data_IF_565956049689
#
_entry.id   IF_565956049689
#
_cell.length_a   1.000
_cell.length_b   1.000
_cell.length_c   1.000
_cell.angle_alpha   90.00
_cell.angle_beta   90.00
_cell.angle_gamma   90.00
#
_symmetry.space_group_name_H-M   'P 1'
#
loop_
_entity.id
_entity.type
_entity.pdbx_description
1 polymer ?
#
# COMPACT_ATOMS: atom_id res chain seq x y z
N UNK A 1 -2.60 -10.58 2.08
CA UNK A 1 -3.01 -11.92 1.41
C UNK A 1 -4.33 -12.71 2.18
N UNK A 2 -3.55 -13.50 2.94
CA UNK A 2 -4.30 -14.52 3.23
C UNK A 2 -5.73 -14.14 4.54
N UNK A 3 -4.97 -13.33 5.59
CA UNK A 3 -6.23 -12.72 6.72
C UNK A 3 -7.16 -11.91 5.81
N UNK A 4 -6.65 -11.75 4.38
CA UNK A 4 -8.06 -10.35 4.55
C UNK A 4 -9.15 -11.67 3.51
N UNK A 5 -8.36 -12.32 2.97
CA UNK A 5 -9.67 -13.61 2.15
C UNK A 5 -10.12 -14.62 3.58
N UNK A 6 -9.85 -14.63 4.81
CA UNK A 6 -10.28 -14.95 5.93
C UNK A 6 -11.26 -14.33 6.72
N UNK A 7 -11.14 -13.10 6.16
CA UNK A 7 -12.18 -12.04 7.08
C UNK A 7 -13.17 -11.40 5.82
N UNK A 8 -12.83 -11.30 4.68
CA UNK A 8 -14.06 -10.88 3.19
C UNK A 8 -13.98 -11.85 2.54
N UNK A 9 -15.43 -12.02 1.93
CA UNK A 9 -15.56 -13.03 0.94
C UNK A 9 -14.95 -12.38 -0.54
N UNK A 10 -13.90 -12.11 -0.94
CA UNK A 10 -13.34 -11.34 -2.45
C UNK A 10 -12.75 -12.55 -3.11
N UNK A 11 -13.24 -12.38 -4.14
CA UNK A 11 -12.66 -13.18 -5.30
C UNK A 11 -11.22 -12.93 -5.77
N UNK A 12 -10.34 -11.89 -6.05
CA UNK A 12 -8.85 -11.77 -6.64
C UNK A 12 -8.63 -10.39 -5.28
N UNK A 13 -7.11 -10.51 -5.31
CA UNK A 13 -6.22 -9.96 -5.09
C UNK A 13 -5.28 -9.70 -5.35
N UNK A 14 -4.78 -8.20 -5.51
CA UNK A 14 -3.73 -8.24 -6.09
C UNK A 14 -2.81 -6.66 -5.50
N UNK A 15 -1.38 -7.15 -4.94
CA UNK A 15 -0.36 -6.14 -4.29
C UNK A 15 0.74 -6.14 -4.88
N UNK A 16 1.20 -4.57 -5.23
CA UNK A 16 2.66 -4.45 -5.98
C UNK A 16 2.59 -3.08 -5.15
N UNK A 17 3.86 -3.13 -5.08
CA UNK A 17 4.80 -2.18 -4.22
C UNK A 17 6.34 -2.02 -4.73
N UNK A 18 6.08 -0.81 -5.30
CA UNK A 18 7.89 -0.18 -5.90
C UNK A 18 8.72 0.12 -4.64
N UNK A 19 10.37 -0.04 -5.43
CA UNK A 19 11.44 -0.03 -4.41
C UNK A 19 12.17 1.02 -5.00
N UNK A 20 13.24 1.41 -4.36
CA UNK A 20 13.99 2.47 -4.97
C UNK A 20 13.75 3.79 -4.85
N UNK A 21 14.05 4.38 -5.71
CA UNK A 21 14.43 6.23 -5.99
C UNK A 21 12.65 6.23 -6.87
N UNK A 22 12.05 6.70 -6.60
CA UNK A 22 10.48 7.29 -6.86
C UNK A 22 10.75 9.04 -6.86
N UNK A 23 10.11 9.81 -8.14
CA UNK A 23 10.36 10.39 -8.54
C UNK A 23 8.51 11.56 -7.95
N UNK A 24 8.50 12.85 -7.94
CA UNK A 24 7.13 13.36 -7.34
C UNK A 24 6.10 13.03 -8.36
N UNK A 25 4.88 12.17 -8.18
CA UNK A 25 3.87 11.44 -8.78
C UNK A 25 3.83 10.34 -9.17
N UNK A 26 5.30 9.31 -9.35
CA UNK A 26 5.18 7.72 -9.29
C UNK A 26 4.50 7.41 -8.05
N UNK A 27 3.37 6.18 -9.24
CA UNK A 27 3.37 5.15 -7.96
C UNK A 27 3.87 4.27 -6.95
N UNK A 28 3.32 4.19 -5.79
CA UNK A 28 3.96 3.80 -4.65
C UNK A 28 4.09 2.32 -4.38
N UNK A 29 2.44 2.20 -4.83
CA UNK A 29 1.86 1.31 -3.54
C UNK A 29 0.26 1.23 -4.93
N UNK A 30 0.10 0.09 -5.50
CA UNK A 30 -1.04 -0.68 -5.82
C UNK A 30 -1.80 -1.44 -4.99
N UNK A 31 -2.97 -1.58 -5.19
CA UNK A 31 -3.99 -2.86 -4.13
C UNK A 31 -4.87 -2.80 -5.28
N UNK A 32 -5.40 -3.78 -5.84
CA UNK A 32 -6.52 -4.37 -6.57
C UNK A 32 -7.48 -5.43 -5.70
N UNK A 33 -8.75 -5.13 -5.81
CA UNK A 33 -9.54 -6.42 -5.20
C UNK A 33 -10.89 -6.81 -6.05
N UNK A 34 -11.02 -7.87 -6.51
CA UNK A 34 -12.46 -8.33 -7.21
C UNK A 34 -13.07 -8.50 -5.98
N UNK A 35 -14.57 -7.90 -6.19
CA UNK A 35 -15.49 -8.38 -4.84
C UNK A 35 -16.84 -8.92 -5.54
N UNK A 36 -17.63 -9.59 -5.27
CA UNK A 36 -18.81 -9.74 -6.01
C UNK A 36 -19.60 -8.87 -5.25
N UNK A 37 -19.26 -7.79 -3.88
CA UNK A 37 -20.01 -7.13 -3.59
C UNK A 37 -18.96 -5.81 -3.15
N UNK A 38 -19.73 -4.84 -3.15
CA UNK A 38 -18.84 -2.95 -3.29
C UNK A 38 -18.36 -3.17 -1.96
N UNK A 39 -19.06 -3.45 -0.97
CA UNK A 39 -19.21 -3.19 -0.06
C UNK A 39 -17.38 -3.54 1.04
N UNK A 40 -17.91 -5.23 0.77
CA UNK A 40 -16.45 -6.04 1.13
C UNK A 40 -15.35 -5.77 0.53
N UNK A 41 -15.17 -5.23 -0.99
CA UNK A 41 -14.55 -5.01 -1.92
C UNK A 41 -13.73 -3.95 -1.04
N UNK A 42 -14.61 -2.44 -1.05
CA UNK A 42 -13.65 -1.45 -0.26
C UNK A 42 -13.22 -1.22 1.09
N UNK A 43 -14.41 -2.43 2.10
CA UNK A 43 -13.59 -2.67 3.25
C UNK A 43 -12.03 -3.26 3.63
N UNK A 44 -12.03 -4.21 2.31
CA UNK A 44 -10.93 -5.00 2.33
C UNK A 44 -9.75 -4.50 1.67
N UNK A 45 -9.95 -3.25 0.87
CA UNK A 45 -9.01 -2.94 0.29
C UNK A 45 -8.22 -1.70 1.32
N UNK A 46 -8.88 -0.63 1.98
CA UNK A 46 -8.71 -0.26 3.06
C UNK A 46 -8.18 -1.18 3.77
N UNK A 47 -8.41 -2.51 4.96
CA UNK A 47 -8.06 -2.94 5.75
C UNK A 47 -6.04 -3.37 4.72
N UNK A 48 -6.08 -4.19 3.84
CA UNK A 48 -4.64 -4.15 2.92
C UNK A 48 -4.02 -3.34 3.14
N UNK A 49 -4.06 -1.86 2.70
CA UNK A 49 -2.99 -0.94 2.83
C UNK A 49 -2.88 -0.24 4.05
N UNK A 50 -3.78 -0.60 5.06
CA UNK A 50 -3.15 -0.28 6.33
C UNK A 50 -2.54 -1.44 7.17
N UNK A 51 -2.35 -2.79 6.81
CA UNK A 51 -1.76 -4.05 7.00
C UNK A 51 -0.53 -3.60 6.44
N UNK A 52 -0.38 -3.16 5.47
CA UNK A 52 0.82 -3.13 4.36
C UNK A 52 1.84 -1.51 5.08
N UNK A 53 1.05 -0.90 5.68
CA UNK A 53 2.10 0.28 6.40
C UNK A 53 2.18 -0.20 7.76
N UNK A 54 1.44 -0.91 8.11
CA UNK A 54 1.65 -1.05 9.84
C UNK A 54 3.27 -1.79 9.72
N UNK A 55 2.80 -3.09 8.99
CA UNK A 55 3.77 -4.63 8.95
C UNK A 55 5.69 -3.78 8.11
N UNK A 56 4.85 -2.75 7.61
CA UNK A 56 6.36 -2.60 6.49
C UNK A 56 6.40 -1.18 6.66
N UNK A 57 7.00 -0.62 7.78
CA UNK A 57 7.75 0.85 8.04
C UNK A 57 8.67 0.91 7.30
N UNK A 58 7.98 1.99 6.01
CA UNK A 58 8.65 2.47 5.06
C UNK A 58 9.44 3.56 5.37
N UNK A 59 10.53 3.08 5.77
CA UNK A 59 11.72 4.23 6.23
C UNK A 59 11.91 5.07 4.46
N UNK A 60 11.62 6.25 4.36
CA UNK A 60 11.53 7.18 3.21
C UNK A 60 13.08 7.80 3.59
N UNK A 61 13.61 7.69 2.23
CA UNK A 61 14.25 9.14 2.64
C UNK A 61 14.04 10.39 1.69
N UNK A 62 13.37 11.46 1.77
CA UNK A 62 13.37 12.29 0.96
C UNK A 62 14.55 12.99 0.57
N UNK A 63 14.54 13.61 -0.31
CA UNK A 63 15.73 14.65 -1.03
C UNK A 63 14.96 15.84 -1.55
N UNK A 64 15.50 16.66 -1.22
CA UNK A 64 14.65 18.09 -1.80
C UNK A 64 15.29 18.82 -2.78
N UNK A 65 15.02 19.90 -3.53
CA UNK A 65 15.79 20.19 -4.40
C UNK A 65 16.99 21.70 -4.16
N UNK A 66 16.93 22.12 -2.70
CA UNK A 66 18.29 22.61 -1.92
C UNK A 66 19.35 21.26 -1.51
N UNK A 67 19.33 20.26 -2.21
CA UNK A 67 19.90 19.21 -1.71
C UNK A 67 20.10 18.67 0.04
N UNK A 68 19.31 18.68 0.58
CA UNK A 68 18.55 18.90 1.61
C UNK A 68 18.17 17.15 1.99
N UNK A 69 18.37 16.47 2.98
CA UNK A 69 17.69 14.86 3.09
C UNK A 69 17.11 14.65 4.32
N UNK A 70 15.53 14.29 4.17
CA UNK A 70 14.97 14.10 5.45
C UNK A 70 15.20 12.50 5.65
N UNK A 71 15.51 11.71 6.99
CA UNK A 71 14.70 10.42 6.94
C UNK A 71 13.33 10.51 8.08
N UNK A 72 12.76 9.96 7.34
CA UNK A 72 11.49 9.43 8.29
C UNK A 72 11.65 7.99 8.51
N UNK A 73 10.47 7.76 9.39
CA UNK A 73 10.46 6.06 10.15
C UNK A 73 8.84 6.28 10.42
N UNK A 74 7.84 5.61 9.38
CA UNK A 74 6.91 5.24 9.76
C UNK A 74 6.12 4.39 9.88
#
# INVERSE_FOLDING_TARGET
ASKIRQKWQINNLAICHRIGKLEVGDINLVVAIASAHRQEGFAACQYAIDQFKQKLPTQKKETYEDGSTLVTAE
#
